data_IF_092203332487
#
_entry.id   IF_092203332487
#
_cell.length_a   1.000
_cell.length_b   1.000
_cell.length_c   1.000
_cell.angle_alpha   90.00
_cell.angle_beta   90.00
_cell.angle_gamma   90.00
#
_symmetry.space_group_name_H-M   'P 1'
#
loop_
_entity.id
_entity.type
_entity.pdbx_description
1 polymer ?
#
# COMPACT_ATOMS: atom_id res chain seq x y z
N UNK A 1 -31.73 -5.41 16.36
CA UNK A 1 -30.21 -5.09 14.62
C UNK A 1 -28.98 -5.33 14.85
N UNK A 2 -28.42 -5.86 13.73
CA UNK A 2 -27.32 -6.28 14.00
C UNK A 2 -25.98 -5.79 12.73
N UNK A 3 -25.24 -4.98 13.31
CA UNK A 3 -24.16 -4.76 11.66
C UNK A 3 -22.88 -5.85 12.21
N UNK A 4 -22.98 -6.11 10.69
CA UNK A 4 -21.49 -7.21 10.62
C UNK A 4 -20.50 -6.22 9.94
N UNK A 5 -19.29 -6.21 10.12
CA UNK A 5 -18.11 -5.49 9.42
C UNK A 5 -17.24 -6.66 8.93
N UNK A 6 -17.87 -7.20 7.67
CA UNK A 6 -16.79 -8.43 6.90
C UNK A 6 -15.69 -8.13 5.95
N UNK A 7 -14.75 -9.04 6.24
CA UNK A 7 -13.50 -8.58 5.29
C UNK A 7 -13.54 -9.54 3.80
N UNK A 8 -15.06 -9.70 3.43
CA UNK A 8 -14.84 -10.15 2.14
C UNK A 8 -14.14 -12.02 1.94
N UNK A 9 -13.83 -12.56 3.16
CA UNK A 9 -13.36 -13.48 3.26
C UNK A 9 -14.27 -14.83 2.88
N UNK A 10 -14.29 -15.94 2.05
CA UNK A 10 -15.42 -16.87 1.39
C UNK A 10 -15.99 -17.39 2.84
N UNK A 11 -15.83 -17.21 4.01
CA UNK A 11 -16.45 -17.46 5.51
C UNK A 11 -17.28 -16.52 5.89
N UNK A 12 -16.88 -15.37 5.73
CA UNK A 12 -18.21 -14.50 5.61
C UNK A 12 -18.97 -13.49 4.96
N UNK A 13 -18.52 -13.80 3.78
CA UNK A 13 -19.60 -13.60 2.81
C UNK A 13 -20.45 -15.13 1.77
N UNK A 14 -21.15 -14.73 1.24
CA UNK A 14 -22.29 -15.70 0.50
C UNK A 14 -23.25 -16.29 1.20
N UNK A 15 -24.66 -16.87 0.33
CA UNK A 15 -25.50 -16.80 1.20
C UNK A 15 -26.18 -18.09 1.64
N UNK A 16 -24.83 -19.16 1.59
CA UNK A 16 -25.23 -20.40 2.40
C UNK A 16 -24.64 -20.63 3.23
N UNK A 17 -23.26 -20.23 3.14
CA UNK A 17 -22.18 -20.58 4.32
C UNK A 17 -21.08 -19.70 4.83
N UNK A 18 -21.42 -18.15 4.25
CA UNK A 18 -21.01 -16.84 4.74
C UNK A 18 -21.77 -16.68 6.02
N UNK A 19 -20.78 -15.96 6.97
CA UNK A 19 -21.83 -15.19 7.98
C UNK A 19 -22.75 -14.40 7.99
N UNK A 20 -22.73 -13.18 6.69
CA UNK A 20 -23.94 -12.55 6.42
C UNK A 20 -24.98 -13.18 5.64
N UNK A 21 -24.58 -14.69 5.36
CA UNK A 21 -25.66 -15.27 4.82
C UNK A 21 -26.38 -16.11 6.29
N UNK A 22 -25.59 -16.58 6.89
CA UNK A 22 -26.50 -17.14 8.25
C UNK A 22 -26.90 -16.18 8.84
N UNK A 23 -26.49 -15.14 9.23
CA UNK A 23 -26.90 -13.97 10.20
C UNK A 23 -28.54 -13.41 9.29
N UNK A 24 -28.63 -13.59 7.89
CA UNK A 24 -29.75 -12.94 7.18
C UNK A 24 -30.80 -14.19 7.30
N UNK A 25 -30.52 -15.16 7.70
CA UNK A 25 -31.68 -16.26 7.91
C UNK A 25 -32.12 -16.68 9.23
N UNK A 26 -31.10 -16.11 10.21
CA UNK A 26 -31.44 -16.24 11.57
C UNK A 26 -32.71 -15.04 12.09
N UNK A 27 -33.91 -16.06 12.62
CA UNK A 27 -35.17 -15.25 12.78
C UNK A 27 -34.80 -13.98 14.15
N UNK A 28 -33.60 -14.54 14.85
CA UNK A 28 -33.00 -14.03 15.89
C UNK A 28 -32.45 -12.32 15.45
N UNK A 29 -32.17 -12.29 14.34
CA UNK A 29 -31.56 -11.02 13.79
C UNK A 29 -32.21 -10.44 12.91
N UNK A 30 -33.76 -9.85 12.46
CA UNK A 30 -34.40 -10.01 11.78
C UNK A 30 -34.21 -8.14 11.08
N UNK A 31 -33.33 -7.75 11.39
CA UNK A 31 -32.42 -6.57 10.28
C UNK A 31 -30.61 -6.74 10.54
N UNK A 32 -30.25 -7.56 9.83
CA UNK A 32 -29.00 -7.91 9.96
C UNK A 32 -28.68 -6.66 8.75
N UNK A 33 -27.41 -5.73 9.19
CA UNK A 33 -26.90 -5.21 8.25
C UNK A 33 -25.56 -5.39 8.09
N UNK A 34 -24.94 -5.58 6.52
CA UNK A 34 -23.53 -6.12 6.10
C UNK A 34 -22.68 -5.16 5.59
N UNK A 35 -21.48 -4.52 5.81
CA UNK A 35 -20.90 -3.77 5.56
C UNK A 35 -19.58 -4.42 5.44
N UNK A 36 -19.43 -4.12 4.07
CA UNK A 36 -17.59 -4.25 3.94
C UNK A 36 -16.69 -3.68 4.94
N UNK A 37 -15.56 -4.26 5.25
CA UNK A 37 -14.66 -3.46 6.23
C UNK A 37 -13.75 -2.86 4.94
N UNK A 38 -13.80 -1.71 5.74
CA UNK A 38 -13.45 -0.25 5.09
C UNK A 38 -11.90 -0.33 4.48
N UNK A 39 -11.50 -1.27 5.26
CA UNK A 39 -9.66 -1.82 5.14
C UNK A 39 -9.35 -2.97 3.77
N UNK A 40 -10.39 -3.72 3.79
CA UNK A 40 -10.38 -4.62 2.55
C UNK A 40 -10.85 -3.77 1.26
N UNK A 41 -11.90 -2.48 1.44
CA UNK A 41 -12.15 -1.95 0.23
C UNK A 41 -10.92 -1.15 -0.45
N UNK A 42 -10.24 -0.50 0.80
CA UNK A 42 -8.96 -0.15 0.33
C UNK A 42 -7.87 -0.75 -0.08
N UNK A 43 -7.73 -1.97 0.67
CA UNK A 43 -6.97 -2.91 -0.21
C UNK A 43 -7.32 -3.17 -1.37
N UNK A 44 -8.11 -3.59 -1.82
CA UNK A 44 -8.86 -3.85 -3.56
C UNK A 44 -8.32 -2.65 -4.24
N UNK A 45 -8.92 -0.99 -4.00
CA UNK A 45 -8.54 0.00 -4.47
C UNK A 45 -6.77 -0.24 -4.85
N UNK A 46 -6.34 -0.61 -4.08
CA UNK A 46 -4.83 -0.62 -4.25
C UNK A 46 -4.25 -1.52 -5.46
N UNK A 47 -5.16 -1.98 -6.01
CA UNK A 47 -5.03 -3.19 -7.13
C UNK A 47 -5.67 -2.80 -8.26
N UNK A 48 -6.39 -1.77 -8.29
CA UNK A 48 -6.67 -1.18 -9.54
C UNK A 48 -5.95 0.54 -9.84
N UNK A 49 -5.32 1.02 -9.01
CA UNK A 49 -4.33 1.85 -9.30
C UNK A 49 -3.71 1.62 -10.83
N UNK A 50 -3.08 2.51 -11.78
CA UNK A 50 -2.48 2.85 -12.86
C UNK A 50 -1.42 2.38 -12.83
N UNK A 51 -0.28 2.34 -12.20
CA UNK A 51 0.91 2.15 -11.47
C UNK A 51 1.30 0.69 -11.43
N UNK A 52 0.11 -0.50 -12.38
CA UNK A 52 0.89 -2.16 -12.44
C UNK A 52 2.31 -1.89 -13.29
N UNK A 53 2.53 -0.71 -14.28
CA UNK A 53 3.83 -0.83 -14.85
C UNK A 53 5.22 -1.27 -13.57
N UNK A 54 5.16 -0.23 -12.52
CA UNK A 54 6.10 0.05 -11.84
C UNK A 54 5.87 -1.06 -11.07
N UNK A 55 4.73 -1.29 -10.73
CA UNK A 55 5.01 -2.46 -9.52
C UNK A 55 5.25 -4.08 -10.10
N UNK A 56 4.48 -4.30 -11.29
CA UNK A 56 5.41 -5.55 -12.08
C UNK A 56 6.37 -5.12 -11.92
N UNK A 57 7.24 -4.76 -12.34
CA UNK A 57 8.76 -4.54 -11.99
C UNK A 57 9.50 -4.94 -10.66
N UNK A 58 8.81 -3.95 -9.64
CA UNK A 58 9.24 -3.86 -8.37
C UNK A 58 9.15 -5.70 -7.79
N UNK A 59 7.90 -6.28 -8.16
CA UNK A 59 7.49 -7.48 -7.79
C UNK A 59 8.33 -8.34 -8.37
N UNK A 60 8.94 -8.37 -9.73
CA UNK A 60 10.28 -9.39 -10.71
C UNK A 60 11.06 -9.49 -10.19
N UNK A 61 12.11 -8.20 -9.24
CA UNK A 61 13.02 -7.47 -8.62
C UNK A 61 13.01 -7.99 -7.63
N UNK A 62 11.99 -8.08 -6.46
CA UNK A 62 12.05 -8.59 -5.09
C UNK A 62 11.55 -9.87 -4.84
N UNK A 63 10.99 -10.73 -5.82
CA UNK A 63 11.11 -12.08 -6.19
C UNK A 63 12.38 -12.80 -6.80
N UNK A 64 13.06 -12.19 -7.11
CA UNK A 64 14.55 -12.41 -7.82
C UNK A 64 15.34 -12.50 -6.49
N UNK A 65 15.51 -11.50 -6.02
CA UNK A 65 16.19 -11.65 -4.79
C UNK A 65 15.66 -12.26 -3.34
N UNK A 66 14.15 -12.83 -3.49
CA UNK A 66 13.84 -13.51 -2.71
C UNK A 66 14.23 -15.01 -2.88
N UNK A 67 13.86 -15.28 -3.80
CA UNK A 67 14.35 -16.46 -4.40
C UNK A 67 15.86 -17.74 -4.10
N UNK A 68 16.92 -16.60 -3.80
CA UNK A 68 17.79 -16.75 -3.39
C UNK A 68 18.70 -16.41 -1.82
N UNK A 69 19.04 -17.10 -1.52
CA UNK A 69 19.43 -16.99 0.47
C UNK A 69 20.69 -15.97 0.05
N UNK A 70 21.78 -16.42 -0.80
CA UNK A 70 22.99 -15.47 -0.99
C UNK A 70 22.87 -14.16 -1.46
N UNK A 71 22.08 -14.03 -2.81
CA UNK A 71 21.27 -12.61 -2.92
C UNK A 71 20.69 -11.86 -2.37
N UNK A 72 19.85 -12.22 -1.22
CA UNK A 72 19.66 -11.08 0.17
C UNK A 72 20.68 -10.85 1.03
N UNK A 73 21.25 -11.93 1.00
CA UNK A 73 22.87 -11.32 1.92
C UNK A 73 23.66 -10.45 1.04
N UNK A 74 24.01 -10.62 -0.04
CA UNK A 74 24.67 -9.55 -0.36
C UNK A 74 24.55 -8.66 -0.83
N UNK A 75 23.04 -8.66 -1.01
CA UNK A 75 22.39 -7.19 -1.45
C UNK A 75 22.57 -6.46 -0.06
N UNK A 76 22.41 -6.95 0.86
CA UNK A 76 22.35 -6.81 2.59
C UNK A 76 23.62 -6.00 2.64
N UNK A 77 24.78 -7.11 2.42
CA UNK A 77 26.36 -6.17 2.46
C UNK A 77 26.53 -4.79 1.52
N UNK A 78 25.71 -4.91 0.57
CA UNK A 78 25.66 -3.80 -0.50
C UNK A 78 24.97 -2.50 -0.10
N UNK A 79 24.03 -3.05 0.59
CA UNK A 79 22.90 -1.72 1.37
C UNK A 79 24.16 -1.16 3.03
N UNK A 80 24.46 -1.50 3.31
CA UNK A 80 24.85 -2.06 4.51
C UNK A 80 26.49 -1.06 4.79
N UNK A 81 27.25 -1.06 3.18
CA UNK A 81 28.33 -0.46 3.10
C UNK A 81 27.73 1.15 2.49
N UNK A 82 26.85 1.51 2.47
CA UNK A 82 26.10 2.78 2.42
C UNK A 82 25.66 2.83 3.62
N UNK A 83 26.27 3.24 4.64
CA UNK A 83 25.52 4.53 5.64
C UNK A 83 25.94 6.10 5.04
N UNK A 84 25.65 7.06 5.76
CA UNK A 84 24.86 7.07 6.86
C UNK A 84 23.70 8.13 6.91
N UNK A 85 22.90 8.40 8.17
CA UNK A 85 21.69 9.89 7.99
C UNK A 85 20.20 9.21 7.69
N UNK A 86 19.97 8.41 8.44
CA UNK A 86 18.18 8.65 8.80
C UNK A 86 17.75 8.72 7.80
N UNK A 87 16.90 7.55 7.63
CA UNK A 87 15.18 7.08 6.98
C UNK A 87 14.69 7.24 5.39
N UNK A 88 14.86 9.07 5.17
CA UNK A 88 14.67 8.96 3.94
C UNK A 88 15.16 8.38 2.83
N UNK A 89 16.70 8.62 3.18
CA UNK A 89 18.01 8.31 2.66
C UNK A 89 17.80 6.57 2.05
N UNK A 90 17.34 6.04 2.87
CA UNK A 90 17.22 4.70 2.90
C UNK A 90 16.20 4.12 0.48
N UNK A 91 15.73 5.25 0.92
CA UNK A 91 14.51 4.46 -0.64
C UNK A 91 15.78 4.93 -1.64
N UNK A 92 16.11 6.41 -2.02
CA UNK A 92 17.17 5.91 -3.28
C UNK A 92 18.58 5.04 -2.78
N UNK A 93 18.91 4.71 -2.19
CA UNK A 93 20.28 3.95 -1.57
C UNK A 93 19.54 2.32 -1.95
N UNK A 94 18.69 1.76 -1.73
CA UNK A 94 18.18 0.68 -1.64
C UNK A 94 18.28 0.65 -3.67
N UNK A 95 17.51 1.76 -4.26
CA UNK A 95 17.44 1.79 -5.92
C UNK A 95 19.29 1.91 -5.90
N UNK A 96 19.83 2.50 -5.68
CA UNK A 96 21.23 2.20 -6.33
C UNK A 96 21.78 1.07 -5.75
N UNK A 97 21.48 0.43 -5.03
CA UNK A 97 21.89 -0.64 -4.45
C UNK A 97 21.62 -2.27 -5.38
N UNK A 98 20.21 -2.12 -5.90
CA UNK A 98 19.64 -2.81 -6.30
C UNK A 98 20.36 -2.68 -7.42
N UNK A 99 20.43 -1.66 -8.72
CA UNK A 99 21.38 -0.95 -9.82
C UNK A 99 22.50 -1.61 -10.02
N UNK A 100 23.24 -1.32 -8.97
CA UNK A 100 24.64 -2.04 -8.51
C UNK A 100 24.77 -3.22 -8.43
N UNK A 101 24.32 -4.36 -7.54
CA UNK A 101 23.83 -5.73 -7.69
C UNK A 101 23.15 -6.12 -8.95
N UNK A 102 22.28 -5.44 -9.75
CA UNK A 102 22.21 -5.89 -10.81
C UNK A 102 23.08 -5.70 -12.08
N UNK A 103 23.81 -4.73 -12.25
CA UNK A 103 25.14 -4.51 -13.00
C UNK A 103 26.13 -5.42 -12.40
N UNK A 104 25.86 -5.68 -11.23
CA UNK A 104 27.84 -6.68 -11.28
C UNK A 104 27.49 -8.19 -11.43
N UNK A 105 26.04 -8.57 -11.98
CA UNK A 105 25.71 -9.83 -12.55
C UNK A 105 25.27 -10.12 -14.20
N UNK A 106 25.85 -8.87 -14.80
CA UNK A 106 25.33 -8.42 -16.64
C UNK A 106 23.72 -8.94 -16.55
N UNK A 107 22.88 -7.96 -15.54
CA UNK A 107 21.38 -8.59 -15.41
C UNK A 107 20.89 -6.54 -15.65
N UNK A 108 21.65 -5.98 -16.09
CA UNK A 108 20.94 -4.50 -15.81
C UNK A 108 19.73 -4.15 -15.75
N UNK A 109 19.03 -3.19 -15.24
CA UNK A 109 17.57 -2.87 -14.94
C UNK A 109 17.80 -1.12 -15.54
N UNK A 110 17.48 -0.91 -16.74
CA UNK A 110 17.21 0.72 -17.26
C UNK A 110 16.21 1.00 -16.77
N UNK A 111 14.92 0.82 -16.39
CA UNK A 111 14.08 1.32 -15.61
C UNK A 111 14.37 1.80 -14.43
N UNK A 112 15.34 1.52 -13.37
CA UNK A 112 15.66 1.99 -12.45
C UNK A 112 16.02 3.22 -12.80
N UNK A 113 17.12 3.89 -13.68
CA UNK A 113 17.70 4.90 -14.51
C UNK A 113 17.09 6.01 -15.14
N UNK A 114 15.76 5.45 -15.49
CA UNK A 114 14.75 6.40 -15.95
C UNK A 114 14.05 7.46 -14.98
N UNK A 115 13.89 8.50 -15.37
CA UNK A 115 13.84 9.75 -14.43
C UNK A 115 12.29 9.53 -14.35
N UNK A 116 11.40 9.85 -15.45
CA UNK A 116 9.79 9.04 -15.00
C UNK A 116 9.87 7.96 -14.54
N UNK A 117 9.70 7.09 -14.10
CA UNK A 117 9.84 5.32 -13.41
C UNK A 117 9.86 6.15 -12.18
N UNK A 118 11.38 6.46 -11.94
CA UNK A 118 11.47 6.83 -10.83
C UNK A 118 10.39 7.75 -9.74
N UNK A 119 9.84 8.90 -10.50
CA UNK A 119 8.71 9.72 -10.27
C UNK A 119 7.80 8.73 -9.80
N UNK A 120 7.26 7.95 -10.85
CA UNK A 120 6.17 7.50 -10.75
C UNK A 120 6.28 6.39 -9.60
N UNK A 121 7.86 5.89 -9.00
CA UNK A 121 8.02 4.95 -8.28
C UNK A 121 8.19 5.74 -6.88
N UNK A 122 8.13 7.19 -7.24
CA UNK A 122 8.08 8.50 -5.84
C UNK A 122 7.02 8.22 -5.25
N UNK A 123 6.41 8.51 -6.46
CA UNK A 123 4.44 8.48 -5.91
C UNK A 123 4.02 7.80 -5.31
N UNK A 124 4.21 6.67 -6.18
CA UNK A 124 3.82 5.29 -5.31
C UNK A 124 3.50 5.11 -3.42
N UNK A 125 5.53 5.30 -3.18
CA UNK A 125 5.87 4.98 -2.31
C UNK A 125 5.48 6.05 -1.37
N UNK A 126 5.22 7.15 -1.94
CA UNK A 126 4.37 8.45 -0.80
C UNK A 126 3.07 7.93 -0.63
N UNK A 127 2.58 7.69 -1.85
CA UNK A 127 0.77 6.85 -1.54
C UNK A 127 0.79 5.92 -1.21
N UNK A 128 1.40 4.54 -0.93
CA UNK A 128 1.02 3.43 -0.21
C UNK A 128 1.57 4.13 1.57
N UNK A 129 2.81 4.88 1.82
CA UNK A 129 2.80 5.44 3.00
C UNK A 129 1.47 5.78 3.75
N UNK A 130 1.06 6.95 2.83
CA UNK A 130 -0.72 7.31 3.37
C UNK A 130 -1.65 6.79 3.87
N UNK A 131 -2.00 5.23 2.64
CA UNK A 131 -2.67 4.29 2.48
C UNK A 131 -1.90 3.71 4.28
N UNK A 132 -1.23 3.28 4.01
CA UNK A 132 -0.64 2.41 5.69
C UNK A 132 -1.25 3.50 6.70
N UNK A 133 -0.95 4.76 6.79
CA UNK A 133 -1.16 5.63 7.87
C UNK A 133 -3.20 5.27 8.24
N UNK A 134 -3.64 5.79 7.13
CA UNK A 134 -5.37 5.33 7.32
C UNK A 134 -5.56 4.28 7.57
N UNK A 135 -4.85 3.01 7.56
CA UNK A 135 -4.67 1.93 7.54
C UNK A 135 -4.87 1.77 9.41
N UNK A 136 -3.51 2.13 9.51
CA UNK A 136 -3.61 2.67 11.37
C UNK A 136 -4.53 2.73 11.76
N UNK A 137 -4.77 4.21 11.60
CA UNK A 137 -6.06 4.80 11.95
C UNK A 137 -7.54 4.28 11.78
N UNK A 138 -8.08 3.20 10.94
CA UNK A 138 -8.96 2.43 10.74
C UNK A 138 -9.02 0.77 11.96
N UNK A 139 -7.64 1.12 12.05
CA UNK A 139 -7.15 -0.65 13.12
C UNK A 139 -6.96 -0.02 14.31
N UNK A 140 -7.40 1.37 15.17
CA UNK A 140 -7.21 1.58 16.31
C UNK A 140 -7.27 0.70 17.29
N UNK A 141 -7.20 0.11 18.16
CA UNK A 141 -7.67 -0.89 19.37
C UNK A 141 -8.94 -0.78 19.96
N UNK A 142 -9.27 0.54 20.12
CA UNK A 142 -9.81 0.94 21.25
C UNK A 142 -11.55 1.31 21.05
N UNK A 143 -11.77 1.51 19.73
CA UNK A 143 -13.12 2.25 19.99
C UNK A 143 -14.32 1.91 19.14
N UNK A 144 -15.17 0.86 19.03
CA UNK A 144 -16.45 0.32 18.51
C UNK A 144 -17.45 1.50 17.54
N UNK A 145 -16.74 2.64 17.42
CA UNK A 145 -17.51 3.71 16.35
C UNK A 145 -17.51 3.63 15.17
N UNK A 146 -18.59 3.37 14.50
CA UNK A 146 -18.60 2.93 13.00
C UNK A 146 -18.54 4.82 12.62
N UNK A 147 -19.02 5.89 13.25
CA UNK A 147 -19.08 7.34 12.93
C UNK A 147 -17.49 7.63 12.67
N UNK A 148 -16.49 7.01 13.74
CA UNK A 148 -15.48 7.74 13.22
C UNK A 148 -14.62 7.14 12.25
N UNK A 149 -14.88 5.88 11.61
CA UNK A 149 -14.08 5.18 10.61
C UNK A 149 -14.98 6.14 9.05
N UNK A 150 -16.11 6.42 9.40
CA UNK A 150 -16.51 7.24 8.14
C UNK A 150 -15.82 8.97 8.67
N UNK A 151 -15.62 9.13 9.43
CA UNK A 151 -14.56 10.49 9.76
C UNK A 151 -13.29 10.61 9.39
N UNK A 152 -12.97 9.38 9.60
CA UNK A 152 -11.62 9.46 9.12
C UNK A 152 -11.31 9.06 7.37
N UNK A 153 -12.33 8.48 6.96
CA UNK A 153 -12.08 8.11 5.22
C UNK A 153 -12.66 9.72 4.66
N UNK A 154 -13.75 10.72 5.05
CA UNK A 154 -13.97 12.03 4.85
C UNK A 154 -12.78 12.61 4.76
N UNK A 155 -11.91 12.55 6.13
CA UNK A 155 -10.51 13.21 6.02
C UNK A 155 -9.72 13.02 5.16
N UNK A 156 -9.49 11.75 4.76
CA UNK A 156 -8.97 11.59 3.50
C UNK A 156 -9.36 11.76 2.45
N UNK A 157 -10.61 11.45 2.02
CA UNK A 157 -11.03 12.25 1.06
C UNK A 157 -10.28 13.91 0.67
N UNK A 158 -10.77 14.76 1.64
CA UNK A 158 -10.17 15.58 1.80
C UNK A 158 -8.97 16.18 1.64
N UNK A 159 -7.91 15.17 1.93
CA UNK A 159 -6.84 15.35 2.03
C UNK A 159 -6.34 14.72 0.48
N UNK A 160 -6.88 13.81 0.20
CA UNK A 160 -6.48 13.35 -1.48
C UNK A 160 -6.96 14.70 -2.42
N UNK A 161 -8.25 15.57 -2.49
CA UNK A 161 -8.23 16.27 -3.23
C UNK A 161 -7.54 17.49 -3.11
N UNK A 162 -7.42 17.89 -1.81
CA UNK A 162 -6.01 19.12 -1.34
C UNK A 162 -4.77 18.75 -2.18
N UNK A 163 -4.47 17.19 -2.28
CA UNK A 163 -3.02 16.79 -2.65
C UNK A 163 -2.85 16.72 -4.16
N UNK A 164 -4.78 16.51 -4.95
CA UNK A 164 -3.94 16.34 -6.19
C UNK A 164 -4.20 18.13 -6.56
N UNK A 165 -4.98 18.64 -6.08
CA UNK A 165 -4.49 20.72 -6.46
C UNK A 165 -3.27 20.80 -6.16
N UNK A 166 -2.69 20.35 -5.08
CA UNK A 166 -0.88 21.19 -4.90
C UNK A 166 -0.27 20.45 -6.19
N UNK A 167 -0.67 19.06 -6.41
CA UNK A 167 0.07 18.43 -7.63
C UNK A 167 0.09 18.88 -8.81
N UNK A 168 -1.48 19.00 -9.22
CA UNK A 168 -1.30 20.26 -10.18
C UNK A 168 -1.13 21.76 -10.61
N UNK A 169 -0.88 22.47 -9.34
CA UNK A 169 0.06 23.67 -9.18
C UNK A 169 1.38 23.71 -9.31
N UNK A 170 2.21 22.33 -9.55
CA UNK A 170 3.58 21.82 -9.21
C UNK A 170 3.88 21.88 -7.68
N UNK A 171 3.41 21.70 -7.32
CA UNK A 171 3.87 21.47 -5.49
C UNK A 171 3.63 19.85 -5.12
N UNK A 172 4.83 19.74 -4.84
CA UNK A 172 4.76 18.21 -4.32
C UNK A 172 4.65 18.52 -2.63
N UNK A 173 4.85 19.15 -1.77
CA UNK A 173 5.05 19.26 -0.79
C UNK A 173 4.50 18.11 0.40
N UNK A 174 3.63 17.82 -0.08
CA UNK A 174 3.16 16.41 0.84
C UNK A 174 3.92 14.74 0.28
N UNK A 175 4.30 14.85 -1.19
CA UNK A 175 4.60 13.68 -1.35
C UNK A 175 6.54 13.63 -1.02
N UNK A 176 7.19 13.84 -0.33
CA UNK A 176 9.04 13.82 -0.13
C UNK A 176 9.47 12.68 -1.06
N UNK A 177 8.70 12.12 -1.42
CA UNK A 177 9.91 10.86 -1.95
C UNK A 177 9.17 11.14 -3.72
N UNK A 178 8.43 11.94 -3.90
CA UNK A 178 8.57 12.48 -5.13
C UNK A 178 9.04 13.97 -5.76
N UNK A 179 9.60 14.14 -4.40
CA UNK A 179 10.21 15.73 -4.13
C UNK A 179 11.49 15.25 -4.62
N UNK A 180 12.25 14.32 -4.24
CA UNK A 180 14.09 13.90 -4.05
C UNK A 180 14.16 13.58 -5.74
#
# INVERSE_FOLDING_TARGET
>A
MVGLTIDGAPAMVGPNRGLEGLCRKDESFPRCLCYHCVIYQQALCGHFLILSIVMKLVVKIVNKIRAQASQRRLLKTLADEIDYVRWLMKRFKIISAIVQFFKQRDEPIPQLEISIWLRDFGFLVDIAEKLNELNLQLQGRDKAETSRNDFWCKAFIKKLELWEENLIDGDPRHFPVLSE
#
